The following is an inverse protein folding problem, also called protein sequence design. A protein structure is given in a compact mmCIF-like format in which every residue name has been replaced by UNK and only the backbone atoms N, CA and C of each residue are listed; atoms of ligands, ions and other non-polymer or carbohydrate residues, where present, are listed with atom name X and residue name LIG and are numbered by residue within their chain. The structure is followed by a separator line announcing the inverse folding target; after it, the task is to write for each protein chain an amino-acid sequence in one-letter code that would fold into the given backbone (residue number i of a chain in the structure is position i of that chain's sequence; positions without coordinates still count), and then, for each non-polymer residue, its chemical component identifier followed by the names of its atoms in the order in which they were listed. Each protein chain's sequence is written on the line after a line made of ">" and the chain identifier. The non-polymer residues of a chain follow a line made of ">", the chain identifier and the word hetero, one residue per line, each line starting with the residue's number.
data_IF_734012712758
#
_entry.id   IF_734012712758
#
_cell.length_a   1.000
_cell.length_b   1.000
_cell.length_c   1.000
_cell.angle_alpha   90.00
_cell.angle_beta   90.00
_cell.angle_gamma   90.00
#
_symmetry.space_group_name_H-M   'P 1'
#
loop_
_entity.id
_entity.type
_entity.pdbx_description
1 polymer ?
#
# COMPACT_ATOMS: atom_id res chain seq x y z
N UNK A 1 21.21 -15.90 10.22
CA UNK A 1 21.93 -14.65 9.59
C UNK A 1 22.62 -14.62 8.30
N UNK A 2 23.70 -15.55 8.23
CA UNK A 2 24.66 -16.13 7.19
C UNK A 2 24.08 -16.33 5.91
N UNK A 3 23.06 -17.14 5.73
CA UNK A 3 22.31 -17.34 4.15
C UNK A 3 21.89 -16.36 4.00
N UNK A 4 21.28 -15.30 4.42
CA UNK A 4 20.99 -14.04 3.65
C UNK A 4 22.35 -12.95 3.57
N UNK A 5 22.92 -12.63 4.12
CA UNK A 5 24.66 -12.16 3.83
C UNK A 5 24.88 -12.64 2.91
N UNK A 6 25.35 -14.46 2.31
CA UNK A 6 25.91 -14.82 1.94
C UNK A 6 25.05 -15.01 0.70
N UNK A 7 24.00 -14.84 0.44
CA UNK A 7 23.12 -15.15 -0.51
C UNK A 7 22.62 -13.73 -1.42
N UNK A 8 22.42 -12.61 -0.73
CA UNK A 8 21.96 -11.45 -1.49
C UNK A 8 22.93 -10.05 -1.16
N UNK A 9 24.04 -10.71 -0.61
CA UNK A 9 25.09 -9.45 -0.40
C UNK A 9 24.71 -8.57 0.19
N UNK A 10 23.66 -8.39 1.21
CA UNK A 10 23.27 -7.24 1.88
C UNK A 10 22.93 -7.05 2.96
N UNK A 11 22.84 -6.45 4.43
CA UNK A 11 23.03 -6.67 5.62
C UNK A 11 21.07 -6.93 5.72
N UNK A 12 20.71 -7.88 6.82
CA UNK A 12 19.34 -8.13 7.47
C UNK A 12 18.90 -7.57 8.51
N UNK A 13 17.65 -7.08 8.48
CA UNK A 13 17.14 -6.61 9.18
C UNK A 13 16.17 -7.58 10.20
N UNK A 14 16.00 -7.66 11.61
CA UNK A 14 14.68 -8.13 12.26
C UNK A 14 14.08 -7.42 13.00
N UNK A 15 12.43 -8.27 12.88
CA UNK A 15 11.44 -7.31 13.37
C UNK A 15 10.50 -7.85 14.37
N UNK A 16 10.04 -7.35 15.09
CA UNK A 16 8.60 -8.49 15.43
C UNK A 16 7.97 -8.38 14.05
N UNK A 17 7.03 -9.47 13.87
CA UNK A 17 6.44 -10.07 13.30
C UNK A 17 5.07 -9.42 14.12
N UNK A 18 4.16 -8.59 13.38
CA UNK A 18 3.12 -7.72 13.73
C UNK A 18 2.10 -9.33 12.99
N UNK A 19 1.53 -10.14 13.50
CA UNK A 19 0.95 -11.07 13.42
C UNK A 19 -0.76 -10.18 13.72
N UNK A 20 -1.53 -9.59 12.82
CA UNK A 20 -2.69 -8.69 12.86
C UNK A 20 -2.93 -8.47 11.20
N UNK A 21 -4.45 -7.60 10.74
CA UNK A 21 -4.41 -6.93 9.87
C UNK A 21 -3.44 -6.58 8.53
N UNK A 22 -3.86 -6.80 7.44
CA UNK A 22 -2.62 -5.94 6.26
C UNK A 22 -3.38 -5.24 5.65
N UNK A 23 -3.14 -3.73 5.40
CA UNK A 23 -3.83 -3.03 4.48
C UNK A 23 -2.66 -2.39 3.18
N UNK A 24 -2.94 -2.27 2.29
CA UNK A 24 -2.42 -1.01 1.54
C UNK A 24 -3.14 -0.48 0.64
N UNK A 25 -2.90 0.73 1.58
CA UNK A 25 -3.40 2.37 1.22
C UNK A 25 -2.38 3.05 0.52
N UNK A 26 -3.19 3.54 -0.90
CA UNK A 26 -3.00 4.18 -1.82
C UNK A 26 -3.34 5.73 -1.72
N UNK A 27 -2.08 6.44 -1.28
CA UNK A 27 -2.14 7.90 -1.20
C UNK A 27 -1.58 8.81 -2.68
N UNK A 28 -2.42 9.90 -2.89
CA UNK A 28 -1.97 10.68 -3.72
C UNK A 28 -2.05 12.29 -3.76
N UNK A 29 -0.90 13.29 -4.12
CA UNK A 29 -1.27 14.20 -3.90
C UNK A 29 0.44 15.47 -3.39
N UNK A 30 0.21 16.46 -3.56
CA UNK A 30 1.53 17.47 -3.16
C UNK A 30 0.99 18.69 -2.26
N UNK A 31 1.13 17.98 -1.34
CA UNK A 31 0.68 19.06 -0.09
C UNK A 31 -0.60 18.76 0.19
N UNK A 32 -1.87 18.87 -0.70
CA UNK A 32 -3.26 18.17 -0.44
C UNK A 32 -3.22 16.77 -0.73
N UNK A 33 -3.32 15.94 0.27
CA UNK A 33 -3.02 14.67 0.29
C UNK A 33 -4.56 14.30 0.45
N UNK A 34 -4.88 13.01 -0.25
CA UNK A 34 -6.22 12.53 -0.72
C UNK A 34 -5.89 10.74 -0.24
N UNK A 35 -6.47 10.47 0.46
CA UNK A 35 -6.35 8.65 0.71
C UNK A 35 -7.59 7.77 0.05
N UNK A 36 -6.77 6.93 -1.18
CA UNK A 36 -7.76 6.24 -1.56
C UNK A 36 -8.72 5.30 -0.66
N UNK A 37 -9.84 4.28 -0.95
CA UNK A 37 -9.92 3.12 -0.21
C UNK A 37 -8.92 2.45 0.25
N UNK A 38 -8.96 1.85 1.56
CA UNK A 38 -7.93 0.89 1.99
C UNK A 38 -8.17 -0.26 1.36
N UNK A 39 -7.02 -1.23 0.93
CA UNK A 39 -7.20 -2.52 0.75
C UNK A 39 -6.96 -3.28 1.77
N UNK A 40 -7.28 -4.56 2.10
CA UNK A 40 -7.31 -5.51 3.51
C UNK A 40 -6.59 -6.40 2.59
N UNK A 41 -5.33 -7.57 2.89
CA UNK A 41 -5.23 -8.64 2.53
C UNK A 41 -6.10 -9.93 3.47
N UNK A 42 -6.74 -10.48 3.05
CA UNK A 42 -7.30 -11.27 4.12
C UNK A 42 -6.83 -12.53 4.43
N UNK A 43 -5.96 -12.78 5.43
CA UNK A 43 -5.18 -13.63 5.47
C UNK A 43 -6.12 -15.43 6.26
N UNK A 44 -7.59 -14.96 6.71
CA UNK A 44 -8.58 -15.84 7.12
C UNK A 44 -8.29 -17.53 6.71
N UNK A 45 -7.96 -17.67 5.56
CA UNK A 45 -7.46 -19.02 5.47
C UNK A 45 -6.36 -19.76 5.97
N UNK A 46 -5.53 -19.17 6.58
CA UNK A 46 -4.08 -18.79 7.28
C UNK A 46 -4.34 -19.36 8.83
N UNK A 47 -4.48 -20.16 9.03
CA UNK A 47 -4.48 -20.87 10.76
C UNK A 47 -2.94 -20.50 11.15
N UNK A 48 -1.80 -20.57 10.50
CA UNK A 48 -0.59 -20.43 11.16
C UNK A 48 -0.16 -18.89 10.40
N UNK A 49 0.61 -18.17 11.52
CA UNK A 49 1.08 -16.94 11.39
C UNK A 49 2.02 -16.81 10.51
N UNK A 50 2.82 -18.01 10.06
CA UNK A 50 4.11 -17.85 9.27
C UNK A 50 3.22 -17.43 7.76
N UNK A 51 2.38 -18.38 7.58
CA UNK A 51 1.52 -18.23 6.75
C UNK A 51 0.62 -17.09 6.19
N UNK A 52 0.50 -16.22 6.71
CA UNK A 52 -0.43 -14.56 6.99
C UNK A 52 0.70 -13.78 6.13
N UNK A 53 1.87 -13.74 4.99
CA UNK A 53 1.93 -12.79 4.41
C UNK A 53 1.84 -12.86 3.24
N UNK A 54 2.10 -11.48 2.76
CA UNK A 54 2.36 -11.38 1.43
C UNK A 54 3.88 -12.07 0.57
N UNK A 55 4.19 -12.84 0.24
CA UNK A 55 5.56 -13.63 -0.12
C UNK A 55 5.20 -13.48 -1.81
N UNK A 56 6.56 -13.42 -2.36
CA UNK A 56 6.27 -14.12 -4.19
C UNK A 56 5.26 -15.09 -4.15
N UNK A 57 4.97 -15.81 -3.72
CA UNK A 57 3.93 -17.04 -4.24
C UNK A 57 2.72 -16.34 -4.30
N UNK A 58 2.51 -15.33 -3.44
CA UNK A 58 1.27 -14.88 -3.31
C UNK A 58 0.93 -13.70 -4.29
N UNK A 59 2.13 -13.44 -4.70
CA UNK A 59 2.09 -12.24 -5.76
C UNK A 59 2.14 -12.43 -7.42
N UNK A 60 2.86 -13.84 -7.45
CA UNK A 60 3.50 -13.87 -8.64
C UNK A 60 3.22 -14.77 -9.07
N UNK A 61 2.85 -16.21 -8.53
CA UNK A 61 2.43 -17.65 -8.94
C UNK A 61 0.85 -17.92 -8.92
N UNK A 62 0.57 -17.58 -9.95
CA UNK A 62 -0.78 -18.11 -10.16
C UNK A 62 -1.07 -19.73 -9.81
N UNK A 63 -2.19 -19.76 -8.69
CA UNK A 63 -2.62 -20.98 -8.16
C UNK A 63 -1.40 -22.04 -7.34
N UNK A 64 -0.63 -20.75 -6.75
CA UNK A 64 -0.22 -21.45 -5.49
C UNK A 64 -1.26 -21.17 -3.99
N UNK A 65 -1.14 -21.77 -3.70
CA UNK A 65 -2.38 -21.83 -1.80
C UNK A 65 -1.84 -20.16 -1.50
N UNK A 66 -1.03 -19.68 -1.34
CA UNK A 66 -1.30 -18.11 -0.81
C UNK A 66 -1.75 -17.05 -2.32
N UNK A 67 -1.77 -17.60 -3.32
CA UNK A 67 -2.18 -16.65 -4.52
C UNK A 67 -3.67 -16.95 -4.56
N UNK A 68 -4.46 -18.01 -4.44
CA UNK A 68 -5.68 -18.07 -4.44
C UNK A 68 -6.23 -18.14 -2.89
N UNK A 69 -5.87 -18.42 -1.68
CA UNK A 69 -5.79 -18.15 -0.60
C UNK A 69 -5.83 -16.50 0.19
N UNK A 70 -5.32 -15.60 -0.88
CA UNK A 70 -5.02 -14.06 -0.23
C UNK A 70 -5.78 -13.43 -0.66
N UNK A 71 -7.28 -13.32 0.18
CA UNK A 71 -8.50 -12.41 -1.04
C UNK A 71 -7.79 -10.63 -0.20
N UNK A 72 -8.42 -9.84 -0.78
CA UNK A 72 -8.44 -8.61 -1.33
C UNK A 72 -9.32 -8.16 -0.92
N UNK A 73 -9.87 -7.66 0.20
CA UNK A 73 -10.99 -6.80 0.57
C UNK A 73 -10.69 -5.37 0.35
N UNK A 74 -11.61 -4.58 -0.75
CA UNK A 74 -11.65 -3.59 -1.16
C UNK A 74 -12.84 -2.84 -1.03
N UNK A 75 -13.68 -1.97 -0.64
CA UNK A 75 -12.76 -1.14 0.89
C UNK A 75 -12.67 -2.13 1.48
N UNK A 76 -11.51 -2.09 2.42
CA UNK A 76 -11.34 -3.06 3.65
C UNK A 76 -12.58 -2.39 4.32
N UNK A 77 -13.28 -3.70 5.15
CA UNK A 77 -14.36 -3.35 6.19
C UNK A 77 -13.54 -2.55 7.73
N UNK A 78 -13.44 -1.37 7.27
CA UNK A 78 -13.42 -0.60 9.11
C UNK A 78 -14.60 0.67 9.19
N UNK A 79 -14.43 0.35 10.60
CA UNK A 79 -15.34 1.17 10.99
C UNK A 79 -14.54 2.62 11.18
N UNK A 80 -15.74 3.70 11.11
CA UNK A 80 -15.31 4.92 10.45
C UNK A 80 -14.15 5.66 11.84
N UNK A 81 -13.46 5.07 12.69
CA UNK A 81 -12.72 5.53 14.11
C UNK A 81 -11.62 4.67 13.17
N UNK A 82 -11.53 3.36 13.00
CA UNK A 82 -10.20 2.56 12.27
C UNK A 82 -9.76 3.44 11.03
N UNK A 83 -10.81 3.55 10.24
CA UNK A 83 -10.14 4.50 8.90
C UNK A 83 -9.57 5.89 9.57
N UNK A 84 -10.22 6.39 9.97
CA UNK A 84 -9.28 7.50 10.23
C UNK A 84 -8.32 7.56 11.10
N UNK A 85 -7.87 6.82 12.27
CA UNK A 85 -6.94 6.12 12.38
C UNK A 85 -5.54 5.57 11.62
N UNK A 86 -5.93 4.95 10.83
CA UNK A 86 -5.37 4.28 9.97
C UNK A 86 -4.86 5.45 8.85
N UNK A 87 -5.87 6.53 8.32
CA UNK A 87 -5.44 7.50 7.47
C UNK A 87 -4.69 8.46 8.16
N UNK A 88 -4.56 8.82 9.73
CA UNK A 88 -3.71 9.78 10.04
C UNK A 88 -2.44 8.90 10.16
N UNK A 89 -2.02 8.40 10.55
CA UNK A 89 -1.09 7.10 10.53
C UNK A 89 -0.32 7.68 8.79
N UNK A 90 -0.96 7.16 8.09
CA UNK A 90 -0.94 6.75 6.48
C UNK A 90 -0.25 7.89 5.83
N UNK A 91 -0.99 9.17 6.32
CA UNK A 91 -0.63 10.73 4.98
C UNK A 91 0.62 11.21 6.36
N UNK A 92 0.72 10.83 7.98
CA UNK A 92 2.45 11.33 8.16
C UNK A 92 3.06 10.57 8.29
N UNK A 93 3.19 9.31 7.45
CA UNK A 93 4.30 9.13 7.12
C UNK A 93 4.62 9.39 5.29
N UNK A 94 3.30 8.71 4.61
CA UNK A 94 3.35 10.09 3.24
C UNK A 94 4.26 11.15 3.22
N UNK A 95 3.99 11.62 4.14
CA UNK A 95 4.56 13.70 4.51
C UNK A 95 6.26 13.29 4.74
N UNK A 96 6.18 12.63 5.94
CA UNK A 96 7.54 11.99 6.69
C UNK A 96 8.94 11.77 5.63
N UNK A 97 8.19 11.05 4.89
CA UNK A 97 9.20 10.61 3.62
C UNK A 97 9.30 11.07 2.62
N UNK A 98 8.13 12.24 2.45
CA UNK A 98 8.52 13.49 1.19
C UNK A 98 8.01 12.70 0.13
N UNK A 99 6.94 12.07 0.00
CA UNK A 99 6.06 11.46 -0.80
C UNK A 99 5.71 12.66 -2.01
N UNK A 100 5.37 12.42 -2.91
CA UNK A 100 4.68 13.10 -3.83
C UNK A 100 4.11 12.40 -5.21
N UNK A 101 3.06 13.13 -5.73
CA UNK A 101 2.21 12.54 -6.72
C UNK A 101 1.47 11.41 -6.40
N UNK A 102 2.06 10.03 -5.74
CA UNK A 102 1.30 9.03 -5.71
C UNK A 102 2.06 8.32 -4.25
N UNK A 103 1.76 7.03 -4.00
CA UNK A 103 2.13 5.93 -3.57
C UNK A 103 1.39 5.00 -2.93
N UNK A 104 1.72 4.22 -2.06
CA UNK A 104 1.17 2.66 -1.61
C UNK A 104 2.25 2.92 0.32
N UNK A 105 1.33 2.68 1.09
CA UNK A 105 1.77 2.27 2.09
C UNK A 105 1.10 0.67 2.82
N UNK A 106 2.12 0.14 2.99
CA UNK A 106 1.73 -1.20 3.20
C UNK A 106 1.78 -1.21 4.81
N UNK A 107 0.66 -0.85 5.76
CA UNK A 107 0.65 -1.36 7.10
C UNK A 107 0.42 -2.54 7.50
N UNK A 108 0.20 -2.77 8.91
CA UNK A 108 -0.47 -3.79 9.94
C UNK A 108 -1.03 -3.52 11.15
N UNK A 109 -2.24 -3.81 11.47
CA UNK A 109 -2.61 -3.37 12.83
C UNK A 109 -2.82 -4.34 13.70
N UNK A 110 -1.89 -4.51 14.97
CA UNK A 110 -2.80 -5.22 16.10
C UNK A 110 -2.56 -5.01 17.20
N UNK A 111 -4.29 -5.12 18.08
CA UNK A 111 -4.53 -4.16 19.28
C UNK A 111 -4.42 -2.46 19.04
N UNK A 112 -5.16 -2.44 17.68
CA UNK A 112 -5.24 -1.01 17.30
C UNK A 112 -4.69 -0.09 17.30
N UNK A 113 -3.65 -0.55 17.10
CA UNK A 113 -1.91 0.22 16.82
C UNK A 113 -1.60 -0.23 15.21
N UNK A 114 -1.39 0.36 14.42
CA UNK A 114 -1.16 0.40 12.87
C UNK A 114 0.08 0.90 12.93
N UNK A 115 0.99 -0.15 12.14
CA UNK A 115 2.38 -0.19 11.80
C UNK A 115 2.79 -0.34 10.88
N UNK A 116 3.58 0.85 10.03
CA UNK A 116 4.15 1.21 8.67
C UNK A 116 5.01 0.30 8.58
N UNK A 117 4.57 -0.59 7.44
CA UNK A 117 5.65 -1.60 6.94
C UNK A 117 6.62 -0.98 6.16
N UNK A 118 6.29 -0.20 5.32
CA UNK A 118 7.00 0.36 3.67
C UNK A 118 5.92 1.48 3.03
N UNK A 119 6.73 1.92 2.60
CA UNK A 119 6.45 3.30 2.05
C UNK A 119 7.24 3.10 0.71
N UNK A 120 6.01 3.06 -0.41
CA UNK A 120 6.23 2.63 -1.47
C UNK A 120 5.73 3.55 -2.50
N UNK A 121 6.99 5.07 -2.80
CA UNK A 121 6.73 5.72 -3.64
C UNK A 121 6.06 5.94 -4.98
N UNK A 122 6.61 4.90 -5.83
CA UNK A 122 6.81 4.05 -6.69
C UNK A 122 5.66 2.85 -6.83
N UNK A 123 4.64 3.02 -6.29
CA UNK A 123 3.15 1.86 -6.27
C UNK A 123 3.68 1.54 -7.63
N UNK A 124 3.27 -0.05 -7.81
CA UNK A 124 2.43 -0.84 -9.06
C UNK A 124 1.13 -0.19 -9.49
N UNK A 125 1.28 0.36 -10.93
CA UNK A 125 0.32 0.77 -11.12
C UNK A 125 -0.58 0.08 -12.01
N UNK A 126 -0.40 -1.20 -12.36
CA UNK A 126 -1.04 -2.02 -13.30
C UNK A 126 -2.41 -2.13 -13.20
N UNK A 127 -3.57 -2.50 -13.80
CA UNK A 127 -5.08 -2.42 -13.88
C UNK A 127 -5.41 -3.09 -12.66
N UNK A 128 -5.09 -4.32 -12.21
CA UNK A 128 -5.18 -4.77 -11.28
C UNK A 128 -4.68 -4.70 -10.13
N UNK A 129 -3.56 -3.94 -9.93
CA UNK A 129 -3.14 -3.75 -8.62
C UNK A 129 -3.72 -2.77 -7.44
N UNK A 130 -3.48 -3.10 -6.67
CA UNK A 130 -4.71 -2.27 -5.33
C UNK A 130 -4.64 -0.99 -5.87
N UNK A 131 -4.03 0.12 -6.16
CA UNK A 131 -4.01 1.11 -6.19
C UNK A 131 -4.88 1.47 -7.54
N UNK A 132 -4.65 0.76 -8.62
CA UNK A 132 -5.71 0.94 -9.58
C UNK A 132 -7.23 0.91 -9.38
N UNK A 133 -7.60 -0.61 -9.03
CA UNK A 133 -8.80 -0.80 -8.07
C UNK A 133 -9.20 0.01 -7.21
N UNK A 134 -8.30 0.50 -6.28
CA UNK A 134 -8.94 1.84 -5.01
C UNK A 134 -9.07 2.89 -5.87
N UNK A 135 -8.50 3.15 -6.41
CA UNK A 135 -8.70 4.60 -7.68
C UNK A 135 -10.21 4.59 -8.38
N UNK A 136 -10.44 3.27 -8.46
CA UNK A 136 -11.80 2.69 -9.49
C UNK A 136 -12.77 3.01 -8.20
N UNK A 137 -13.06 2.33 -7.29
CA UNK A 137 -13.97 2.25 -5.84
C UNK A 137 -13.95 4.03 -5.70
N UNK A 138 -12.97 4.56 -6.11
CA UNK A 138 -13.01 6.13 -5.56
C UNK A 138 -13.54 6.81 -6.83
N UNK A 139 -14.15 6.05 -7.83
CA UNK A 139 -14.71 6.69 -8.82
C UNK A 139 -13.74 6.99 -10.02
N UNK A 140 -12.51 6.71 -10.22
CA UNK A 140 -11.88 7.50 -11.30
C UNK A 140 -11.48 5.71 -12.48
N UNK A 141 -12.12 5.96 -13.33
CA UNK A 141 -11.43 5.30 -14.18
C UNK A 141 -10.02 4.60 -14.72
N UNK A 142 -9.31 3.54 -14.81
CA UNK A 142 -8.11 3.66 -14.88
C UNK A 142 -7.10 4.77 -15.47
N UNK A 143 -7.93 5.09 -16.76
CA UNK A 143 -7.59 6.13 -17.70
C UNK A 143 -7.51 7.72 -16.64
N UNK A 144 -8.33 8.21 -16.18
CA UNK A 144 -8.43 8.97 -15.32
C UNK A 144 -7.61 8.68 -14.01
N UNK A 145 -7.35 7.68 -13.36
CA UNK A 145 -5.91 7.72 -12.17
C UNK A 145 -4.93 7.82 -13.27
N UNK A 146 -4.58 7.35 -14.12
CA UNK A 146 -3.21 7.72 -14.48
C UNK A 146 -3.09 9.17 -15.00
N UNK A 147 -4.77 9.87 -15.48
CA UNK A 147 -4.22 11.14 -15.89
C UNK A 147 -3.81 11.90 -14.52
N UNK A 148 -4.72 11.86 -13.13
CA UNK A 148 -4.47 12.66 -12.50
C UNK A 148 -2.98 12.54 -11.99
N UNK A 149 -2.59 11.37 -11.77
CA UNK A 149 -1.07 11.20 -11.29
C UNK A 149 -0.04 12.01 -12.28
N UNK A 150 -0.08 12.38 -13.48
CA UNK A 150 0.78 12.96 -14.61
C UNK A 150 0.30 14.31 -14.58
N UNK A 151 -1.26 15.01 -14.10
CA UNK A 151 -1.38 16.01 -13.36
C UNK A 151 -0.65 16.67 -12.30
N UNK A 152 -0.53 15.58 -11.23
CA UNK A 152 0.06 16.28 -9.93
C UNK A 152 1.65 16.13 -10.37
N UNK A 153 2.15 15.43 -10.97
CA UNK A 153 3.48 15.95 -11.47
C UNK A 153 3.95 16.96 -12.94
N UNK A 154 2.84 17.22 -13.38
CA UNK A 154 2.98 18.42 -14.45
C UNK A 154 2.76 19.76 -12.94
N UNK A 155 2.16 19.72 -12.46
CA UNK A 155 1.53 21.14 -11.40
C UNK A 155 3.17 21.37 -10.71
N UNK A 156 3.86 20.73 -10.53
CA UNK A 156 5.21 21.03 -9.88
C UNK A 156 6.76 21.32 -11.01
N UNK A 157 6.20 20.63 -11.93
CA UNK A 157 7.20 21.02 -12.49
C UNK A 157 7.43 22.48 -13.19
N UNK A 158 8.67 22.77 -13.34
CA UNK A 158 9.42 24.21 -13.74
C UNK A 158 8.36 24.66 -14.76
N UNK A 159 8.16 23.85 -15.67
CA UNK A 159 7.78 24.35 -17.04
C UNK A 159 6.31 24.40 -17.17
N UNK A 160 5.66 23.34 -16.38
CA UNK A 160 4.24 22.81 -16.63
C UNK A 160 3.60 23.39 -15.35
N UNK A 161 3.67 23.70 -14.69
CA UNK A 161 2.95 24.47 -13.40
C UNK A 161 2.33 25.27 -13.77
N UNK A 162 1.19 25.61 -14.07
CA UNK A 162 0.19 27.13 -14.50
C UNK A 162 0.91 27.77 -12.99
N UNK A 163 1.03 29.17 -13.25
CA UNK A 163 1.84 29.77 -12.18
C UNK A 163 0.17 30.73 -11.55
N UNK A 164 -0.45 29.61 -11.04
CA UNK A 164 -1.65 30.69 -9.99
C UNK A 164 -1.11 31.15 -8.90
#
# INVERSE_FOLDING_TARGET
>A
MSYIIDAYHQPALVEDFIDGREFHVSLWGNGRIEMLPPAEMDFSLFSDFHDRLCTHDSKCVPGSLHYEGIQTLLPAPLSGEELQALGKVCMSAYMAVGCRDYGRLDVRSRDGVYYVLDVNPNADISADASLACAAEIAGYSYGQAGSRIVRLAARRHPVWATQD
#
